data_IF_713857841841
#
_entry.id   IF_713857841841
#
_cell.length_a   1.000
_cell.length_b   1.000
_cell.length_c   1.000
_cell.angle_alpha   90.00
_cell.angle_beta   90.00
_cell.angle_gamma   90.00
#
_symmetry.space_group_name_H-M   'P 1'
#
loop_
_entity.id
_entity.type
_entity.pdbx_description
1 polymer ?
#
# COMPACT_ATOMS: atom_id res chain seq x y z
N UNK A 1 11.62 11.20 7.37
CA UNK A 1 12.65 10.11 7.57
C UNK A 1 13.87 10.25 8.01
N UNK A 2 14.38 11.23 8.14
CA UNK A 2 15.49 11.94 8.75
C UNK A 2 15.03 12.08 10.59
N UNK A 3 13.96 12.33 10.66
CA UNK A 3 13.31 12.51 12.01
C UNK A 3 12.92 11.47 13.07
N UNK A 4 12.87 10.39 12.19
CA UNK A 4 13.05 8.55 12.59
C UNK A 4 14.22 7.90 12.15
N UNK A 5 15.68 8.45 12.12
CA UNK A 5 16.29 7.74 12.22
C UNK A 5 16.37 6.80 10.51
N UNK A 6 15.41 6.68 9.48
CA UNK A 6 15.48 6.37 8.51
C UNK A 6 16.58 6.99 7.56
N UNK A 7 16.93 5.95 6.69
CA UNK A 7 17.53 5.92 5.54
C UNK A 7 16.32 6.50 4.80
N UNK A 8 17.14 6.86 3.52
CA UNK A 8 15.75 7.29 2.42
C UNK A 8 15.37 5.55 1.56
N UNK A 9 14.70 5.85 1.12
CA UNK A 9 14.22 4.50 0.79
C UNK A 9 14.51 4.28 -0.81
N UNK A 10 14.79 3.22 -1.15
CA UNK A 10 15.14 2.67 -2.18
C UNK A 10 13.62 2.44 -2.92
N UNK A 11 13.65 3.37 -4.35
CA UNK A 11 12.04 3.60 -4.98
C UNK A 11 12.28 3.10 -6.35
N UNK A 12 11.37 1.86 -6.64
CA UNK A 12 11.39 1.58 -7.39
C UNK A 12 9.71 2.00 -8.11
N UNK A 13 9.94 2.56 -9.38
CA UNK A 13 8.92 2.96 -10.03
C UNK A 13 8.41 2.12 -10.79
N UNK A 14 6.99 1.64 -10.84
CA UNK A 14 6.27 0.78 -11.91
C UNK A 14 4.87 1.09 -11.98
N UNK A 15 4.01 0.92 -13.49
CA UNK A 15 3.26 1.46 -13.73
C UNK A 15 1.99 0.58 -13.78
N UNK A 16 1.99 -0.56 -13.18
CA UNK A 16 1.23 -1.80 -13.05
C UNK A 16 1.10 -2.12 -11.77
N UNK A 17 0.02 -3.57 -12.08
CA UNK A 17 -0.78 -4.68 -10.78
C UNK A 17 0.09 -6.00 -9.96
N UNK A 18 -0.34 -6.38 -9.98
CA UNK A 18 0.38 -7.94 -9.67
C UNK A 18 1.79 -7.90 -10.75
N UNK A 19 1.53 -8.25 -11.71
CA UNK A 19 3.30 -8.31 -12.25
C UNK A 19 3.94 -7.26 -11.91
N UNK A 20 3.77 -6.35 -12.01
CA UNK A 20 5.04 -4.92 -11.66
C UNK A 20 5.28 -5.04 -10.13
N UNK A 21 4.23 -6.00 -9.44
CA UNK A 21 4.94 -6.19 -7.83
C UNK A 21 5.65 -6.92 -7.92
N UNK A 22 5.46 -8.22 -8.33
CA UNK A 22 6.39 -9.21 -8.47
C UNK A 22 7.94 -8.53 -8.87
N UNK A 23 7.99 -8.28 -10.19
CA UNK A 23 9.15 -7.45 -10.66
C UNK A 23 9.66 -6.92 -9.58
N UNK A 24 8.79 -5.83 -9.10
CA UNK A 24 9.21 -4.78 -8.75
C UNK A 24 10.34 -5.48 -6.87
N UNK A 25 9.50 -6.42 -6.42
CA UNK A 25 10.19 -7.14 -5.04
C UNK A 25 11.23 -7.79 -5.46
N UNK A 26 11.30 -8.38 -6.73
CA UNK A 26 12.74 -9.08 -7.31
C UNK A 26 14.03 -8.04 -7.24
N UNK A 27 13.24 -6.78 -8.08
CA UNK A 27 14.46 -5.73 -7.81
C UNK A 27 14.99 -5.68 -6.45
N UNK A 28 14.47 -5.21 -5.55
CA UNK A 28 14.48 -4.73 -4.13
C UNK A 28 14.93 -5.73 -3.17
N UNK A 29 14.71 -7.14 -3.45
CA UNK A 29 15.43 -8.31 -3.07
C UNK A 29 17.17 -8.72 -3.20
N UNK A 30 16.87 -8.15 -4.75
CA UNK A 30 18.57 -8.74 -5.45
C UNK A 30 19.67 -7.39 -5.21
N UNK A 31 18.89 -6.56 -4.15
CA UNK A 31 19.62 -5.07 -4.66
C UNK A 31 21.31 -5.67 -2.89
N UNK A 32 21.81 -5.02 -3.10
CA UNK A 32 23.09 -5.17 -2.47
C UNK A 32 22.83 -4.94 -0.91
N UNK A 33 21.96 -4.30 -0.66
CA UNK A 33 21.49 -4.14 1.09
C UNK A 33 19.83 -4.46 0.43
N UNK A 34 19.41 -5.54 0.71
CA UNK A 34 17.87 -5.71 0.59
C UNK A 34 17.09 -5.16 1.75
N UNK A 35 15.77 -4.74 1.31
CA UNK A 35 14.86 -3.71 2.23
C UNK A 35 14.30 -4.59 3.58
N UNK A 36 14.10 -4.73 4.95
CA UNK A 36 13.57 -5.03 5.89
C UNK A 36 11.80 -4.97 5.90
N UNK A 37 11.38 -3.76 5.40
CA UNK A 37 10.19 -3.05 5.07
C UNK A 37 9.86 -2.58 3.48
N UNK A 38 8.70 -3.15 2.61
CA UNK A 38 8.46 -2.71 1.66
C UNK A 38 7.10 -1.93 1.96
N UNK A 39 6.72 -0.94 1.24
CA UNK A 39 5.54 0.54 1.11
C UNK A 39 5.24 0.40 -0.26
N UNK A 40 3.64 -0.15 -0.75
CA UNK A 40 3.46 -0.15 -1.90
C UNK A 40 2.23 0.73 -2.05
N UNK A 41 2.22 1.14 -3.01
CA UNK A 41 1.24 2.75 -3.55
C UNK A 41 0.01 1.66 -3.72
N UNK A 42 -0.40 0.68 -3.80
CA UNK A 42 -1.66 -0.21 -4.26
C UNK A 42 -1.66 -1.17 -3.46
N UNK A 43 -2.84 -2.12 -3.02
CA UNK A 43 -2.57 -3.39 -2.89
C UNK A 43 -2.49 -4.82 -3.92
N UNK A 44 -2.69 -4.40 -5.08
CA UNK A 44 -2.38 -5.11 -6.38
C UNK A 44 -1.17 -5.25 -6.22
N UNK A 45 0.13 -4.01 -6.01
CA UNK A 45 1.09 -4.18 -6.06
C UNK A 45 1.96 -5.56 -5.15
N UNK A 46 1.57 -4.86 -3.93
CA UNK A 46 1.98 -5.79 -2.40
C UNK A 46 1.33 -7.23 -2.74
N UNK A 47 0.28 -7.53 -3.12
CA UNK A 47 -0.05 -9.03 -3.68
C UNK A 47 0.96 -9.57 -4.22
N UNK A 48 0.94 -8.89 -5.36
CA UNK A 48 2.36 -9.24 -6.47
C UNK A 48 3.57 -9.31 -5.78
N UNK A 49 3.70 -8.37 -4.95
CA UNK A 49 4.92 -8.96 -4.37
C UNK A 49 4.98 -9.78 -3.28
N UNK A 50 3.95 -10.29 -2.42
CA UNK A 50 3.87 -11.61 -1.95
C UNK A 50 3.65 -12.47 -2.72
N UNK A 51 3.66 -12.74 -3.80
CA UNK A 51 3.74 -13.77 -4.71
C UNK A 51 5.22 -14.14 -5.19
N UNK A 52 6.00 -13.46 -5.30
CA UNK A 52 7.51 -13.44 -5.67
C UNK A 52 8.14 -13.63 -4.27
N UNK A 53 7.92 -13.11 -3.06
CA UNK A 53 8.32 -13.16 -2.04
C UNK A 53 8.29 -14.90 -1.29
N UNK A 54 7.18 -15.62 -1.81
CA UNK A 54 6.96 -16.66 -1.27
C UNK A 54 7.69 -17.81 -2.63
N UNK A 55 7.61 -16.94 -3.94
CA UNK A 55 8.48 -17.84 -5.10
C UNK A 55 9.92 -17.97 -4.00
N UNK A 56 10.31 -17.27 -3.62
CA UNK A 56 11.99 -16.87 -2.99
C UNK A 56 11.76 -17.24 -1.66
N UNK A 57 10.75 -18.05 -1.11
CA UNK A 57 11.00 -18.89 0.13
C UNK A 57 10.75 -17.48 1.43
N UNK A 58 10.61 -16.06 1.43
CA UNK A 58 10.43 -14.84 1.84
C UNK A 58 9.62 -15.14 2.60
N UNK A 59 9.58 -14.93 4.58
CA UNK A 59 8.29 -14.71 4.95
C UNK A 59 7.72 -13.63 5.06
N UNK A 60 6.91 -13.06 4.48
CA UNK A 60 6.75 -11.59 4.94
C UNK A 60 5.58 -11.43 5.85
N UNK A 61 6.19 -10.55 6.87
CA UNK A 61 5.69 -10.40 8.27
C UNK A 61 6.83 -10.71 9.16
N UNK A 62 7.11 -11.84 8.28
CA UNK A 62 8.74 -11.73 9.75
C UNK A 62 9.81 -11.90 9.26
N UNK A 63 10.32 -12.11 7.94
CA UNK A 63 11.55 -12.08 7.42
C UNK A 63 11.55 -10.32 6.28
N UNK A 64 10.33 -9.86 6.16
CA UNK A 64 9.83 -8.33 5.77
C UNK A 64 8.55 -8.45 5.74
N UNK A 65 8.16 -6.94 6.23
CA UNK A 65 7.12 -6.14 6.52
C UNK A 65 7.16 -6.11 5.29
N UNK A 66 5.93 -5.85 4.81
CA UNK A 66 4.91 -5.45 3.46
C UNK A 66 3.77 -4.44 3.91
N UNK A 67 3.65 -3.71 3.09
CA UNK A 67 2.19 -3.08 3.16
C UNK A 67 1.53 -2.55 1.86
N UNK A 68 0.03 -2.68 1.90
CA UNK A 68 -0.32 -1.96 0.76
C UNK A 68 -1.49 -0.63 0.96
N UNK A 69 -2.06 -0.20 0.45
CA UNK A 69 -2.73 0.84 0.03
C UNK A 69 -4.19 0.20 -0.73
N UNK A 70 -5.35 1.23 -0.16
CA UNK A 70 -7.23 0.59 -0.95
C UNK A 70 -7.73 -0.19 0.22
N UNK A 71 -6.92 -0.93 0.78
CA UNK A 71 -7.73 -2.47 1.74
C UNK A 71 -8.90 -2.40 0.68
N UNK A 72 -8.39 -3.49 -0.58
CA UNK A 72 -9.30 -3.95 -1.15
C UNK A 72 -9.61 -5.28 -0.51
N UNK A 73 -10.92 -6.06 -0.46
CA UNK A 73 -11.20 -7.16 0.02
C UNK A 73 -10.55 -8.58 -0.47
N UNK A 74 -9.29 -8.53 -1.25
CA UNK A 74 -8.50 -9.59 -1.24
C UNK A 74 -7.60 -9.47 0.17
N UNK A 75 -7.32 -8.49 0.96
CA UNK A 75 -6.34 -8.10 1.49
C UNK A 75 -6.23 -9.40 3.07
N UNK A 76 -7.54 -9.37 3.27
CA UNK A 76 -8.12 -10.48 4.26
C UNK A 76 -7.95 -12.30 3.42
N UNK A 77 -7.71 -12.46 2.65
CA UNK A 77 -8.01 -13.62 1.74
C UNK A 77 -6.53 -13.99 1.10
N UNK A 78 -5.70 -13.29 1.34
CA UNK A 78 -4.11 -13.81 1.08
C UNK A 78 -3.91 -14.00 1.99
N UNK A 79 -2.33 -14.70 1.86
CA UNK A 79 -1.35 -15.24 3.20
C UNK A 79 0.05 -14.86 3.15
N UNK A 80 0.72 -14.18 4.13
CA UNK A 80 -0.15 -13.38 5.53
C UNK A 80 -1.02 -12.56 4.89
N UNK A 81 -2.31 -12.46 6.06
CA UNK A 81 -2.92 -11.14 5.29
C UNK A 81 -2.63 -10.00 5.58
N UNK A 82 -2.89 -8.87 4.40
CA UNK A 82 -2.33 -7.67 3.63
C UNK A 82 -2.70 -6.43 4.71
N UNK A 83 -1.31 -5.85 5.43
CA UNK A 83 -1.13 -4.63 6.05
C UNK A 83 -1.87 -3.37 4.86
N UNK A 84 -3.08 -2.94 5.39
CA UNK A 84 -3.62 -1.60 4.19
C UNK A 84 -4.01 -0.48 4.95
N UNK A 85 -3.68 0.33 3.86
CA UNK A 85 -4.16 1.80 4.46
C UNK A 85 -5.32 1.68 3.74
N UNK A 86 -6.69 1.79 4.31
CA UNK A 86 -7.70 1.96 3.51
C UNK A 86 -8.46 3.28 3.30
N UNK A 87 -8.91 3.19 2.23
CA UNK A 87 -9.10 4.52 1.77
C UNK A 87 -11.14 4.82 1.59
N UNK A 88 -11.26 5.69 1.86
CA UNK A 88 -13.23 5.75 2.66
C UNK A 88 -13.40 5.96 1.06
N UNK A 89 -13.55 5.16 -0.18
CA UNK A 89 -14.18 5.74 -1.27
C UNK A 89 -15.34 5.70 -1.14
N UNK A 90 -15.92 5.02 -0.11
CA UNK A 90 -17.62 5.33 -0.40
C UNK A 90 -17.84 6.83 0.18
N UNK A 91 -17.39 7.31 1.11
CA UNK A 91 -17.83 8.49 1.23
C UNK A 91 -17.14 9.87 0.12
N UNK A 92 -16.07 9.56 0.06
CA UNK A 92 -15.69 10.55 -1.14
C UNK A 92 -16.47 10.33 -2.23
N UNK A 93 -17.34 9.62 -2.35
CA UNK A 93 -18.03 9.45 -3.86
C UNK A 93 -19.10 10.22 -3.49
N UNK A 94 -19.99 9.74 -1.99
CA UNK A 94 -21.00 11.09 -1.43
C UNK A 94 -20.00 12.30 -1.84
N UNK A 95 -19.30 13.03 -0.98
CA UNK A 95 -18.77 13.97 -1.26
C UNK A 95 -18.51 14.88 -2.43
N UNK A 96 -17.83 13.91 -3.51
CA UNK A 96 -17.83 14.26 -4.69
C UNK A 96 -18.97 14.16 -5.44
N UNK A 97 -19.77 13.65 -5.29
CA UNK A 97 -21.55 13.73 -5.77
C UNK A 97 -21.97 14.97 -5.76
N UNK A 98 -21.94 15.57 -4.34
CA UNK A 98 -22.80 16.74 -3.77
C UNK A 98 -22.11 17.92 -4.48
N UNK A 99 -20.65 17.82 -4.22
CA UNK A 99 -19.79 18.94 -4.90
C UNK A 99 -20.12 18.82 -6.57
N UNK A 100 -20.58 17.92 -7.05
CA UNK A 100 -20.76 18.20 -8.51
C UNK A 100 -21.84 18.93 -9.02
N UNK A 101 -23.10 18.49 -7.50
CA UNK A 101 -24.81 18.90 -7.78
C UNK A 101 -24.31 20.52 -7.32
N UNK A 102 -23.53 21.01 -6.37
CA UNK A 102 -23.65 22.15 -6.33
C UNK A 102 -23.06 22.77 -6.83
N UNK A 103 -21.28 22.83 -8.06
CA UNK A 103 -20.70 23.11 -8.95
C UNK A 103 -21.84 23.71 -9.90
N UNK A 104 -22.62 22.74 -10.81
CA UNK A 104 -23.45 22.44 -11.65
C UNK A 104 -24.70 23.55 -11.51
N UNK A 105 -24.68 23.97 -10.01
CA UNK A 105 -25.90 25.09 -9.51
C UNK A 105 -25.11 26.66 -9.60
N UNK A 106 -24.05 26.29 -10.02
CA UNK A 106 -23.09 28.15 -9.90
C UNK A 106 -22.14 28.24 -9.27
N UNK A 107 -22.34 27.75 -7.68
CA UNK A 107 -21.44 26.82 -6.84
C UNK A 107 -19.66 26.97 -7.27
N UNK A 108 -18.76 27.99 -6.27
CA UNK A 108 -17.38 27.44 -6.59
C UNK A 108 -17.35 26.81 -6.14
N UNK A 109 -16.12 25.24 -6.37
CA UNK A 109 -15.62 24.57 -5.32
C UNK A 109 -14.54 25.37 -4.30
N UNK A 110 -14.66 24.67 -3.47
CA UNK A 110 -14.29 25.41 -2.03
C UNK A 110 -13.06 24.74 -1.76
N UNK A 111 -11.72 24.65 -0.79
CA UNK A 111 -10.90 23.94 -0.46
C UNK A 111 -11.17 22.69 -0.64
N UNK A 112 -10.11 21.85 -0.99
CA UNK A 112 -10.00 20.70 -1.17
C UNK A 112 -10.16 19.68 0.35
N UNK A 113 -10.58 18.89 0.21
CA UNK A 113 -11.18 18.13 1.73
C UNK A 113 -10.54 17.03 1.76
N UNK A 114 -9.83 16.64 2.75
CA UNK A 114 -9.09 15.69 3.54
C UNK A 114 -10.24 14.68 4.38
N UNK A 115 -10.22 13.34 3.33
CA UNK A 115 -11.25 12.41 4.32
C UNK A 115 -10.23 11.57 4.85
N UNK A 116 -9.99 11.34 6.38
CA UNK A 116 -9.07 10.77 6.94
C UNK A 116 -8.94 9.25 6.64
N UNK A 117 -8.17 8.61 6.31
CA UNK A 117 -7.56 7.28 6.01
C UNK A 117 -7.57 6.20 7.11
N UNK A 118 -7.58 5.35 7.34
CA UNK A 118 -7.66 4.19 8.24
C UNK A 118 -6.48 2.79 8.08
N UNK A 119 -5.71 2.95 9.09
CA UNK A 119 -4.59 1.77 8.82
C UNK A 119 -5.36 0.58 9.20
N UNK A 120 -5.30 -0.24 8.86
CA UNK A 120 -5.53 -1.78 9.13
C UNK A 120 -4.41 -2.58 8.87
N UNK A 121 -3.63 -2.55 9.87
CA UNK A 121 -2.66 -3.38 10.38
C UNK A 121 -3.13 -4.76 10.56
N UNK A 122 -2.28 -5.74 9.76
CA UNK A 122 -2.33 -7.43 9.41
C UNK A 122 -0.99 -7.97 9.74
N UNK A 123 -1.15 -9.35 9.25
CA UNK A 123 0.17 -10.24 9.67
C UNK A 123 1.39 -9.99 9.12
N UNK A 124 0.51 -9.32 7.54
CA UNK A 124 2.29 -9.04 6.57
C UNK A 124 2.93 -7.86 7.52
N UNK A 125 3.05 -7.21 8.69
CA UNK A 125 3.72 -6.46 9.29
C UNK A 125 3.49 -6.37 10.31
N UNK A 126 3.28 -7.25 11.25
CA UNK A 126 3.46 -7.38 12.36
C UNK A 126 4.22 -8.69 13.48
N UNK A 127 4.95 -9.02 12.38
CA UNK A 127 6.75 -10.05 12.81
C UNK A 127 7.46 -9.27 13.82
N UNK A 128 7.76 -9.98 14.37
CA UNK A 128 9.25 -9.60 15.39
C UNK A 128 9.97 -9.43 14.64
N UNK A 129 10.72 -8.88 14.42
CA UNK A 129 11.96 -8.89 13.86
C UNK A 129 13.64 -9.51 14.80
N UNK A 130 13.58 -10.55 15.10
CA UNK A 130 14.20 -11.48 15.25
C UNK A 130 15.94 -10.89 15.98
#
# INVERSE_FOLDING_TARGET
MEAWGLQPPTVVRTTGGYDSGRAALAELVDAATPPTAVVTVHDGLAIGAQAEASRRGIRIGADMALTGFDDIPTCVLVDPALTSVRQPFDVVGEILSELVVAALAGDAPGEGILVEPELNVRASSTGDPG
#
